data_IF_219160979263
#
_entry.id   IF_219160979263
#
_cell.length_a   1.000
_cell.length_b   1.000
_cell.length_c   1.000
_cell.angle_alpha   90.00
_cell.angle_beta   90.00
_cell.angle_gamma   90.00
#
_symmetry.space_group_name_H-M   'P 1'
#
loop_
_entity.id
_entity.type
_entity.pdbx_description
1 polymer ?
#
# COMPACT_ATOMS: atom_id res chain seq x y z
N UNK A 1 -31.52 -31.62 17.63
CA UNK A 1 -30.20 -30.74 18.09
C UNK A 1 -30.33 -30.65 19.77
N UNK A 2 -29.04 -31.22 19.96
CA UNK A 2 -28.51 -30.83 21.37
C UNK A 2 -28.23 -29.56 22.00
N UNK A 3 -29.10 -29.08 23.30
CA UNK A 3 -28.39 -27.84 23.66
C UNK A 3 -26.87 -27.77 23.71
N UNK A 4 -25.66 -28.37 23.91
CA UNK A 4 -25.04 -28.54 23.58
C UNK A 4 -23.93 -28.09 22.48
N UNK A 5 -25.00 -28.63 21.21
CA UNK A 5 -24.69 -28.10 20.08
C UNK A 5 -24.87 -26.52 19.20
N UNK A 6 -25.86 -26.14 19.87
CA UNK A 6 -26.55 -24.78 20.17
C UNK A 6 -25.25 -24.00 20.35
N UNK A 7 -25.10 -24.18 21.70
CA UNK A 7 -24.11 -23.46 22.36
C UNK A 7 -22.60 -23.35 21.55
N UNK A 8 -22.23 -24.44 20.65
CA UNK A 8 -21.11 -24.23 20.31
C UNK A 8 -21.44 -23.60 19.08
N UNK A 9 -22.08 -23.79 18.66
CA UNK A 9 -22.93 -23.09 17.13
C UNK A 9 -22.50 -21.35 17.52
N UNK A 10 -23.09 -21.17 18.61
CA UNK A 10 -23.39 -19.63 19.07
C UNK A 10 -21.48 -18.89 19.77
N UNK A 11 -20.84 -19.91 20.13
CA UNK A 11 -19.68 -19.43 20.30
C UNK A 11 -19.15 -19.65 18.77
N UNK A 12 -19.23 -20.25 17.92
CA UNK A 12 -18.53 -20.22 16.68
C UNK A 12 -18.98 -18.81 15.61
N UNK A 13 -19.74 -18.99 16.04
CA UNK A 13 -20.27 -17.32 15.16
C UNK A 13 -19.97 -16.17 16.02
N UNK A 14 -19.89 -16.12 17.54
CA UNK A 14 -19.31 -14.85 17.80
C UNK A 14 -18.32 -14.73 17.44
N UNK A 15 -17.19 -15.99 17.19
CA UNK A 15 -15.96 -15.89 16.80
C UNK A 15 -15.63 -15.19 15.47
N UNK A 16 -16.66 -16.09 14.68
CA UNK A 16 -16.56 -15.64 12.62
C UNK A 16 -16.85 -14.23 13.05
N UNK A 17 -17.84 -13.79 13.76
CA UNK A 17 -18.26 -11.72 13.65
C UNK A 17 -17.04 -11.23 14.06
N UNK A 18 -16.05 -11.35 15.12
CA UNK A 18 -14.71 -10.83 15.64
C UNK A 18 -13.95 -10.74 14.52
N UNK A 19 -13.68 -11.80 13.52
CA UNK A 19 -12.64 -11.89 12.72
C UNK A 19 -13.12 -11.04 11.70
N UNK A 20 -14.95 -11.27 11.11
CA UNK A 20 -15.01 -10.38 9.78
C UNK A 20 -14.77 -8.71 10.59
N UNK A 21 -14.71 -8.75 11.73
CA UNK A 21 -14.64 -7.13 12.20
C UNK A 21 -13.67 -6.35 12.21
N UNK A 22 -12.69 -7.21 12.72
CA UNK A 22 -11.11 -7.19 12.85
C UNK A 22 -10.56 -7.25 11.26
N UNK A 23 -11.25 -8.01 9.96
CA UNK A 23 -11.01 -7.53 8.89
C UNK A 23 -11.53 -6.82 8.03
N UNK A 24 -12.82 -5.93 8.28
CA UNK A 24 -13.37 -5.15 7.71
C UNK A 24 -12.15 -3.48 8.26
N UNK A 25 -11.49 -3.68 9.78
CA UNK A 25 -11.12 -2.65 10.27
C UNK A 25 -9.87 -2.67 9.82
N UNK A 26 -9.14 -3.74 9.15
CA UNK A 26 -7.79 -4.05 8.85
C UNK A 26 -7.36 -3.58 6.84
N UNK A 27 -8.96 -3.53 6.55
CA UNK A 27 -9.00 -3.53 4.89
C UNK A 27 -7.80 -2.56 4.17
N UNK A 28 -8.21 -1.13 5.25
CA UNK A 28 -7.17 -0.23 4.69
C UNK A 28 -5.74 -0.21 5.25
N UNK A 29 -5.22 -1.20 6.38
CA UNK A 29 -3.97 -1.07 6.74
C UNK A 29 -2.94 -1.66 6.34
N UNK A 30 -2.46 -1.13 5.12
CA UNK A 30 -1.50 -1.78 4.44
C UNK A 30 -0.36 -1.92 5.34
N UNK A 31 0.39 -2.89 5.62
CA UNK A 31 1.84 -3.49 6.42
C UNK A 31 2.73 -3.32 5.22
N UNK A 32 3.45 -1.59 5.32
CA UNK A 32 4.33 -1.72 4.32
C UNK A 32 6.04 -2.11 5.26
N UNK A 33 5.85 -3.34 4.35
CA UNK A 33 7.12 -4.17 4.44
C UNK A 33 8.36 -3.29 3.81
N UNK A 34 9.16 -2.39 4.34
CA UNK A 34 10.48 -1.80 4.18
C UNK A 34 10.98 -3.11 3.85
N UNK A 35 11.63 -2.99 2.26
CA UNK A 35 12.48 -3.67 1.56
C UNK A 35 13.87 -3.62 2.56
N UNK A 36 14.33 -4.74 2.82
CA UNK A 36 15.66 -4.88 3.40
C UNK A 36 16.64 -5.39 2.44
N UNK A 37 16.59 -5.64 1.48
CA UNK A 37 17.65 -6.08 0.14
C UNK A 37 18.64 -4.90 0.03
N UNK A 38 19.86 -5.25 -1.05
CA UNK A 38 20.36 -4.18 -1.27
C UNK A 38 20.29 -3.07 -2.72
N UNK A 39 19.71 -1.80 -2.42
CA UNK A 39 19.21 -1.37 -3.96
C UNK A 39 19.35 -1.79 -5.24
N UNK A 40 19.22 -2.30 -5.69
CA UNK A 40 18.95 -3.13 -7.09
C UNK A 40 19.06 -1.53 -8.28
N UNK A 41 18.57 -0.23 -7.70
CA UNK A 41 18.37 0.53 -8.81
C UNK A 41 19.24 1.67 -8.60
N UNK A 42 19.46 2.51 -9.84
CA UNK A 42 20.35 3.56 -9.17
C UNK A 42 19.72 5.03 -9.15
N UNK A 43 20.43 5.99 -8.22
CA UNK A 43 20.02 7.29 -7.90
C UNK A 43 19.38 8.00 -8.97
N UNK A 44 19.41 8.21 -9.69
CA UNK A 44 18.95 8.30 -11.46
C UNK A 44 17.40 7.75 -11.53
N UNK A 45 17.07 6.33 -10.82
CA UNK A 45 15.88 5.50 -11.60
C UNK A 45 15.26 5.96 -10.24
N UNK A 46 15.40 6.23 -9.23
CA UNK A 46 14.49 6.89 -7.65
C UNK A 46 14.48 8.43 -8.07
N UNK A 47 15.16 9.37 -8.67
CA UNK A 47 15.12 10.25 -8.78
C UNK A 47 14.01 10.54 -10.09
N UNK A 48 14.09 10.19 -11.17
CA UNK A 48 12.88 9.68 -12.30
C UNK A 48 11.46 9.39 -11.40
N UNK A 49 11.26 8.55 -10.29
CA UNK A 49 10.07 8.03 -9.78
C UNK A 49 9.75 9.19 -9.15
N UNK A 50 10.74 10.00 -8.17
CA UNK A 50 10.45 10.87 -7.07
C UNK A 50 9.60 12.17 -7.96
N UNK A 51 10.10 12.60 -9.22
CA UNK A 51 9.67 13.37 -9.94
C UNK A 51 8.55 13.37 -10.29
N UNK A 52 8.01 12.10 -11.02
CA UNK A 52 6.67 11.33 -11.32
C UNK A 52 5.76 11.43 -10.28
N UNK A 53 6.07 10.96 -9.17
CA UNK A 53 5.30 11.47 -7.87
C UNK A 53 4.46 12.79 -7.52
N UNK A 54 5.83 13.50 -7.62
CA UNK A 54 5.60 15.39 -7.47
C UNK A 54 4.67 15.90 -8.82
N UNK A 55 5.09 15.33 -10.28
CA UNK A 55 3.77 15.67 -11.09
C UNK A 55 2.55 15.17 -10.76
N UNK A 56 2.26 14.44 -10.23
CA UNK A 56 0.94 13.67 -9.79
C UNK A 56 0.26 14.19 -8.65
N UNK A 57 1.36 14.79 -7.75
CA UNK A 57 0.58 15.35 -6.59
C UNK A 57 0.34 17.27 -7.24
N UNK A 58 1.10 17.84 -7.61
CA UNK A 58 1.38 19.37 -7.69
C UNK A 58 -0.04 19.35 -9.11
N UNK A 59 0.68 18.59 -10.36
CA UNK A 59 -0.07 19.15 -11.55
C UNK A 59 -1.04 17.68 -11.82
N UNK A 60 -2.30 17.71 -10.73
CA UNK A 60 -2.88 16.87 -11.32
C UNK A 60 -4.01 16.78 -12.36
N UNK A 61 -4.08 17.83 -12.55
CA UNK A 61 -4.87 18.53 -13.64
C UNK A 61 -4.42 17.85 -15.27
N UNK A 62 -3.46 18.42 -15.24
CA UNK A 62 -2.46 18.21 -16.50
C UNK A 62 -2.19 16.64 -16.54
N UNK A 63 -1.65 15.61 -15.52
CA UNK A 63 -1.51 14.58 -15.33
C UNK A 63 -2.42 13.73 -15.66
N UNK A 64 -3.60 14.32 -15.66
CA UNK A 64 -5.03 13.52 -15.57
C UNK A 64 -5.43 13.33 -17.49
N UNK A 65 -4.54 13.74 -17.91
CA UNK A 65 -4.78 13.70 -19.54
C UNK A 65 -3.68 12.44 -19.92
N UNK A 66 -2.30 12.34 -19.27
CA UNK A 66 -1.36 11.64 -19.25
C UNK A 66 -1.89 10.15 -18.65
N UNK A 67 -2.47 10.29 -17.87
CA UNK A 67 -3.07 8.58 -17.57
C UNK A 67 -4.21 8.47 -17.95
N UNK A 68 -4.78 8.89 -18.94
CA UNK A 68 -6.52 8.75 -20.00
C UNK A 68 -7.27 8.67 -19.05
N UNK A 69 -7.35 9.51 -17.89
CA UNK A 69 -8.25 9.65 -17.10
C UNK A 69 -8.56 8.35 -15.88
N UNK A 70 -7.66 7.54 -15.79
CA UNK A 70 -6.94 6.94 -14.34
C UNK A 70 -7.47 8.00 -13.27
N UNK A 71 -7.96 7.32 -12.27
CA UNK A 71 -7.78 7.22 -10.75
C UNK A 71 -6.41 7.87 -10.31
N UNK A 72 -5.88 9.36 -10.05
CA UNK A 72 -4.65 9.94 -9.50
C UNK A 72 -4.58 9.23 -8.41
N UNK A 73 -5.35 9.01 -7.20
CA UNK A 73 -5.13 8.70 -5.98
C UNK A 73 -4.63 6.96 -6.02
N UNK A 74 -5.24 6.11 -7.58
CA UNK A 74 -4.29 4.73 -7.67
C UNK A 74 -3.11 4.91 -8.28
N UNK A 75 -3.06 6.37 -9.44
CA UNK A 75 -1.60 5.95 -9.77
C UNK A 75 -0.62 6.29 -8.81
N UNK A 76 -0.67 7.48 -7.51
CA UNK A 76 -0.16 8.06 -6.55
C UNK A 76 0.06 6.90 -5.55
N UNK A 77 -0.99 5.94 -5.50
CA UNK A 77 -1.02 4.53 -4.41
C UNK A 77 0.11 3.49 -5.49
N UNK A 78 -0.14 3.65 -6.76
CA UNK A 78 1.03 2.53 -7.15
C UNK A 78 2.48 3.29 -7.62
N UNK A 79 2.67 4.21 -7.09
CA UNK A 79 4.18 5.24 -7.43
C UNK A 79 4.96 5.05 -6.12
N UNK A 80 4.06 5.08 -4.94
CA UNK A 80 4.44 5.01 -3.92
C UNK A 80 4.90 3.65 -3.13
N UNK A 81 3.93 2.26 -3.74
CA UNK A 81 4.15 1.33 -3.83
C UNK A 81 5.82 0.88 -4.66
N UNK A 82 5.89 1.46 -5.86
CA UNK A 82 7.04 1.52 -6.54
C UNK A 82 8.39 1.86 -6.00
N UNK A 83 8.12 3.10 -5.35
CA UNK A 83 9.28 3.91 -4.75
C UNK A 83 9.80 2.72 -3.25
N UNK A 84 8.96 2.06 -2.32
CA UNK A 84 9.20 1.30 -1.50
C UNK A 84 9.86 0.06 -1.99
N UNK A 85 9.04 -0.66 -2.96
CA UNK A 85 9.79 -1.87 -3.81
C UNK A 85 10.93 -1.86 -4.31
N UNK A 86 11.54 -0.75 -4.95
CA UNK A 86 12.82 -0.56 -5.32
C UNK A 86 13.87 0.03 -4.18
N UNK A 87 13.35 0.11 -2.75
CA UNK A 87 14.55 0.88 -2.02
C UNK A 87 15.00 1.88 -1.88
N UNK A 88 14.03 2.94 -2.59
CA UNK A 88 14.73 4.24 -3.38
C UNK A 88 15.28 5.27 -2.07
N UNK A 89 13.54 4.53 -0.52
CA UNK A 89 13.89 5.53 0.66
C UNK A 89 15.57 5.06 1.40
N UNK A 90 15.75 3.49 1.30
CA UNK A 90 17.03 3.32 1.93
C UNK A 90 18.34 3.52 1.03
N UNK A 91 18.50 3.97 -0.29
CA UNK A 91 19.47 4.59 -1.14
C UNK A 91 19.76 5.92 -0.68
N UNK A 92 18.50 6.17 -0.44
CA UNK A 92 18.70 7.79 -0.21
C UNK A 92 19.27 7.83 1.29
N UNK A 93 18.73 7.36 2.37
CA UNK A 93 19.21 7.63 3.68
C UNK A 93 20.98 7.11 3.89
N UNK A 94 21.36 6.26 2.68
CA UNK A 94 22.68 5.67 2.49
C UNK A 94 23.61 6.32 1.84
N UNK A 95 22.79 7.62 0.85
CA UNK A 95 23.86 8.54 0.25
C UNK A 95 23.69 9.83 1.20
N UNK A 96 23.32 10.24 2.16
CA UNK A 96 22.94 11.28 3.08
C UNK A 96 21.84 12.22 2.50
N UNK A 97 21.05 11.62 1.78
CA UNK A 97 19.71 12.63 1.61
C UNK A 97 18.63 12.38 2.64
#
# INVERSE_FOLDING_TARGET
MKPAEMAIIGILGLLLWSEWQDWQLNQADSITLAYKGAPTVSMWQCGQLKQKMMDVTEHSAEVQFQYRGQDLTQVNRYLEREWQQQGCEQLLLQQGY
#
